data_IF_112064413227
#
_entry.id   IF_112064413227
#
_cell.length_a   1.000
_cell.length_b   1.000
_cell.length_c   1.000
_cell.angle_alpha   90.00
_cell.angle_beta   90.00
_cell.angle_gamma   90.00
#
_symmetry.space_group_name_H-M   'P 1'
#
loop_
_entity.id
_entity.type
_entity.pdbx_description
1 polymer ?
#
# COMPACT_ATOMS: atom_id res chain seq x y z
N UNK A 1 5.67 8.68 20.86
CA UNK A 1 6.10 10.51 20.58
C UNK A 1 7.04 10.79 20.38
N UNK A 2 6.67 11.60 19.02
CA UNK A 2 8.12 12.37 18.18
C UNK A 2 7.42 13.74 18.71
N UNK A 3 8.37 14.74 18.94
CA UNK A 3 8.24 15.98 19.39
C UNK A 3 6.55 16.39 19.12
N UNK A 4 6.50 16.01 20.79
CA UNK A 4 4.49 15.99 20.76
C UNK A 4 3.85 15.53 19.97
N UNK A 5 3.65 14.81 19.22
CA UNK A 5 2.95 13.94 18.09
C UNK A 5 2.98 12.54 18.49
N UNK A 6 1.62 12.29 18.69
CA UNK A 6 1.38 11.04 18.51
C UNK A 6 1.74 9.97 17.07
N UNK A 7 2.12 9.09 17.41
CA UNK A 7 2.03 8.64 15.84
C UNK A 7 1.19 7.03 15.35
N UNK A 8 0.79 7.84 14.48
CA UNK A 8 -0.89 6.62 14.02
C UNK A 8 -0.11 5.68 12.75
N UNK A 9 0.02 4.32 12.71
CA UNK A 9 -0.22 3.75 11.54
C UNK A 9 -1.58 3.24 11.42
N UNK A 10 -1.90 3.66 9.99
CA UNK A 10 -3.35 2.72 9.94
C UNK A 10 -3.31 2.40 7.98
N UNK A 11 -4.02 0.75 8.65
CA UNK A 11 -3.84 -0.12 6.90
C UNK A 11 -5.53 -0.36 6.69
N UNK A 12 -5.63 -0.25 5.64
CA UNK A 12 -7.36 -0.35 4.94
C UNK A 12 -7.29 -2.11 4.97
N UNK A 13 -7.02 -3.04 5.44
CA UNK A 13 -6.41 -4.07 5.86
C UNK A 13 -7.76 -5.00 5.26
N UNK A 14 -7.20 -5.78 4.17
CA UNK A 14 -7.90 -6.95 3.99
C UNK A 14 -7.19 -8.30 3.41
N UNK A 15 -6.36 -8.51 3.04
CA UNK A 15 -5.73 -9.75 2.42
C UNK A 15 -4.28 -10.06 3.56
N UNK A 16 -4.45 -10.97 4.11
CA UNK A 16 -3.33 -11.74 4.95
C UNK A 16 -1.87 -11.82 4.38
N UNK A 17 -2.02 -12.22 3.34
CA UNK A 17 -1.21 -12.68 2.07
C UNK A 17 0.41 -11.73 2.23
N UNK A 18 -0.56 -10.34 2.36
CA UNK A 18 0.41 -9.18 2.01
C UNK A 18 0.96 -8.66 3.52
N UNK A 19 0.22 -8.89 4.67
CA UNK A 19 0.10 -8.31 5.74
C UNK A 19 1.32 -8.97 6.53
N UNK A 20 1.42 -10.14 6.04
CA UNK A 20 2.96 -10.98 6.63
C UNK A 20 3.99 -10.32 6.63
N UNK A 21 4.47 -9.32 5.78
CA UNK A 21 5.42 -8.63 5.16
C UNK A 21 5.16 -7.35 5.86
N UNK A 22 4.24 -6.48 6.31
CA UNK A 22 3.91 -5.00 6.40
C UNK A 22 4.02 -5.25 8.03
N UNK A 23 3.03 -6.13 8.60
CA UNK A 23 3.19 -6.15 10.17
C UNK A 23 4.64 -5.91 10.79
N UNK A 24 5.12 -6.65 10.55
CA UNK A 24 6.72 -6.92 11.26
C UNK A 24 7.73 -5.76 11.45
N UNK A 25 7.93 -4.67 10.03
CA UNK A 25 8.16 -3.67 10.70
C UNK A 25 7.69 -2.37 10.94
N UNK A 26 5.98 -2.58 11.18
CA UNK A 26 5.21 -1.15 11.78
C UNK A 26 5.32 -1.94 13.76
N UNK A 27 5.24 -3.01 13.86
CA UNK A 27 5.49 -3.42 15.14
C UNK A 27 6.99 -3.27 15.59
N UNK A 28 7.79 -3.18 15.04
CA UNK A 28 9.33 -3.20 15.33
C UNK A 28 9.41 -1.74 15.52
N UNK A 29 8.74 -0.69 14.64
CA UNK A 29 9.24 0.74 14.13
C UNK A 29 8.94 1.53 15.98
N UNK A 30 9.89 1.92 17.19
CA UNK A 30 9.58 2.48 18.13
C UNK A 30 8.42 3.83 17.98
N UNK A 31 9.13 4.40 16.82
CA UNK A 31 8.46 5.64 16.67
C UNK A 31 7.12 5.83 16.53
N UNK A 32 6.12 4.57 16.22
CA UNK A 32 5.00 4.24 16.18
C UNK A 32 4.49 3.80 17.48
N UNK A 33 3.32 4.61 17.81
CA UNK A 33 2.57 4.51 18.92
C UNK A 33 1.58 3.62 19.19
N UNK A 34 0.80 3.66 17.67
CA UNK A 34 -0.50 2.70 17.74
C UNK A 34 -0.27 1.84 16.22
N UNK A 35 -0.84 0.96 15.88
CA UNK A 35 -0.93 0.40 14.48
C UNK A 35 -2.33 -0.02 14.36
N UNK A 36 -3.63 1.04 13.78
CA UNK A 36 -4.51 1.16 13.50
C UNK A 36 -5.15 -0.22 12.11
N UNK A 37 -5.55 -1.15 12.16
CA UNK A 37 -5.64 -2.22 11.40
C UNK A 37 -7.35 -1.46 10.62
N UNK A 38 -7.81 -0.90 9.88
CA UNK A 38 -8.96 -0.70 9.71
C UNK A 38 -9.28 -2.22 8.61
N UNK A 39 -10.39 -2.74 9.32
CA UNK A 39 -10.99 -4.46 8.99
C UNK A 39 -11.69 -4.22 8.03
N UNK A 40 -11.25 -3.76 6.61
CA UNK A 40 -11.51 -3.72 5.67
C UNK A 40 -12.40 -4.64 4.83
N UNK A 41 -12.83 -6.09 5.62
CA UNK A 41 -12.99 -7.72 4.73
C UNK A 41 -13.56 -8.10 5.22
N UNK A 42 -14.66 -9.07 4.57
CA UNK A 42 -15.64 -9.81 5.06
C UNK A 42 -15.29 -11.53 4.87
N UNK A 43 -13.49 -12.25 4.21
CA UNK A 43 -12.79 -12.81 4.89
C UNK A 43 -12.50 -13.40 6.31
N UNK A 44 -13.37 -14.22 7.37
CA UNK A 44 -13.07 -14.81 8.33
C UNK A 44 -11.91 -14.99 9.04
N UNK A 45 -11.32 -15.42 7.58
CA UNK A 45 -9.81 -15.91 8.34
C UNK A 45 -8.50 -14.84 8.10
N UNK A 46 -9.39 -13.95 7.28
CA UNK A 46 -8.49 -12.62 7.72
C UNK A 46 -8.90 -11.83 8.74
N UNK A 47 -10.21 -11.56 9.03
CA UNK A 47 -10.14 -11.52 10.54
C UNK A 47 -9.95 -11.48 11.91
N UNK A 48 -9.97 -13.19 11.69
CA UNK A 48 -9.18 -13.88 12.34
C UNK A 48 -7.66 -13.80 12.69
N UNK A 49 -6.95 -13.45 12.09
CA UNK A 49 -5.59 -13.09 11.76
C UNK A 49 -5.28 -11.62 12.64
N UNK A 50 -6.24 -10.76 12.17
CA UNK A 50 -6.34 -9.59 12.99
C UNK A 50 -6.61 -9.88 14.35
N UNK A 51 -7.83 -10.66 14.53
CA UNK A 51 -7.64 -10.77 15.69
C UNK A 51 -6.42 -11.04 16.81
N UNK A 52 -6.27 -11.79 16.43
CA UNK A 52 -4.58 -12.47 17.15
C UNK A 52 -3.69 -11.50 17.43
N UNK A 53 -3.29 -11.44 16.00
CA UNK A 53 -2.69 -9.82 16.26
C UNK A 53 -2.93 -9.04 17.22
N UNK A 54 -4.06 -8.09 17.50
CA UNK A 54 -4.70 -7.66 18.39
C UNK A 54 -4.52 -8.01 19.55
N UNK A 55 -4.44 -9.43 20.09
CA UNK A 55 -4.84 -10.46 20.89
C UNK A 55 -3.04 -10.14 22.00
N UNK A 56 -2.02 -10.22 20.49
CA UNK A 56 -0.72 -10.78 20.99
C UNK A 56 0.06 -9.33 21.37
N UNK A 57 -0.12 -8.40 20.57
CA UNK A 57 0.77 -7.10 20.52
C UNK A 57 -0.21 -5.95 20.75
N UNK A 58 -0.05 -5.50 22.08
CA UNK A 58 -0.82 -4.05 22.34
C UNK A 58 -0.53 -2.81 21.67
N UNK A 59 0.40 -2.45 20.69
CA UNK A 59 0.56 -1.91 19.89
C UNK A 59 -0.41 -1.81 18.21
N UNK A 60 -1.26 -2.95 18.39
CA UNK A 60 -2.61 -3.27 17.46
C UNK A 60 -3.84 -2.75 17.93
N UNK A 61 -4.15 -1.97 17.29
CA UNK A 61 -5.60 -1.65 17.37
C UNK A 61 -6.68 -1.78 16.08
N UNK A 62 -7.97 -2.68 16.58
CA UNK A 62 -8.92 -2.69 15.68
C UNK A 62 -9.78 -1.54 15.51
N UNK A 63 -9.75 -1.10 13.83
CA UNK A 63 -10.75 -0.21 13.63
C UNK A 63 -11.97 -1.19 12.95
N UNK A 64 -13.35 -1.30 13.02
CA UNK A 64 -14.05 -1.50 12.23
C UNK A 64 -14.56 -0.95 11.20
N UNK A 65 -15.44 -1.19 10.53
CA UNK A 65 -15.84 -0.29 9.37
C UNK A 65 -17.12 0.44 9.96
N UNK A 66 -17.38 1.94 10.11
CA UNK A 66 -18.13 2.48 10.83
C UNK A 66 -19.62 2.46 10.67
N UNK A 67 -19.62 2.22 9.60
CA UNK A 67 -21.37 2.22 8.80
C UNK A 67 -21.66 0.71 8.53
N UNK A 68 -20.90 -0.35 8.83
CA UNK A 68 -21.07 -1.91 8.81
C UNK A 68 -21.06 -2.36 7.91
N UNK A 69 -20.18 -1.30 6.46
CA UNK A 69 -20.20 -2.12 5.84
C UNK A 69 -18.93 -1.97 4.78
N UNK A 70 -18.76 -3.15 4.12
CA UNK A 70 -17.32 -3.24 3.14
C UNK A 70 -17.88 -3.72 1.86
N UNK A 71 -16.97 -2.77 1.08
CA UNK A 71 -16.95 -2.74 -0.69
C UNK A 71 -15.66 -2.41 -0.84
N UNK A 72 -14.92 -3.22 -0.62
CA UNK A 72 -13.20 -2.73 -1.31
C UNK A 72 -12.65 -1.31 -0.79
N UNK A 73 -12.40 -0.72 -1.94
CA UNK A 73 -12.27 0.56 -2.42
C UNK A 73 -13.25 1.68 -1.37
N UNK A 74 -14.74 1.43 -2.05
CA UNK A 74 -15.46 2.53 -1.68
C UNK A 74 -15.94 2.45 -0.31
N UNK A 75 -15.24 1.62 0.69
CA UNK A 75 -15.85 1.50 1.77
C UNK A 75 -14.64 2.39 2.86
N UNK A 76 -13.52 2.18 2.53
CA UNK A 76 -12.51 2.80 2.53
C UNK A 76 -12.94 4.55 3.31
N UNK A 77 -13.02 5.35 3.05
CA UNK A 77 -13.77 6.50 3.17
C UNK A 77 -14.27 6.84 4.71
N UNK A 78 -15.02 6.00 4.85
CA UNK A 78 -15.35 6.27 6.18
C UNK A 78 -14.67 5.63 6.95
N UNK A 79 -13.56 5.49 7.42
CA UNK A 79 -12.29 5.23 8.59
C UNK A 79 -11.55 6.77 8.89
N UNK A 80 -11.58 7.45 7.48
CA UNK A 80 -11.01 8.79 8.08
C UNK A 80 -11.62 9.47 8.99
N UNK A 81 -12.86 9.30 9.48
CA UNK A 81 -14.09 10.14 10.57
C UNK A 81 -12.72 10.06 11.75
N UNK A 82 -12.35 8.57 11.71
CA UNK A 82 -11.40 8.45 13.46
C UNK A 82 -10.28 9.18 13.06
N UNK A 83 -9.46 9.51 12.36
CA UNK A 83 -8.25 9.88 12.07
C UNK A 83 -8.10 11.34 12.07
N UNK A 84 -8.32 11.99 12.98
CA UNK A 84 -8.69 13.68 13.32
C UNK A 84 -7.88 14.04 14.98
N UNK A 85 -7.75 13.08 15.38
CA UNK A 85 -6.80 13.67 16.83
C UNK A 85 -5.96 14.40 17.04
N UNK A 86 -6.28 15.49 17.75
CA UNK A 86 -4.85 16.57 18.09
C UNK A 86 -3.35 15.86 17.93
N UNK A 87 -2.53 16.62 17.57
CA UNK A 87 -1.22 16.69 17.95
C UNK A 87 -0.88 14.46 17.51
N UNK A 88 -1.29 14.54 16.43
CA UNK A 88 -1.30 12.77 16.08
C UNK A 88 -0.75 13.08 15.13
N UNK A 89 -0.24 12.52 13.54
CA UNK A 89 0.32 12.15 12.27
C UNK A 89 0.17 10.96 12.19
N UNK A 90 -1.21 10.94 11.50
CA UNK A 90 -1.23 9.39 10.59
C UNK A 90 -0.36 9.40 9.62
N UNK A 91 -0.18 8.01 9.39
CA UNK A 91 0.03 7.41 8.24
C UNK A 91 -0.24 5.89 7.84
N UNK A 92 -0.64 6.25 6.32
CA UNK A 92 -1.55 5.10 5.98
C UNK A 92 -0.66 4.45 5.46
N UNK A 93 -0.85 3.17 5.02
CA UNK A 93 -0.25 2.33 4.50
C UNK A 93 -1.56 1.29 3.56
N UNK A 94 -1.30 0.86 2.40
CA UNK A 94 -1.85 -0.19 1.71
C UNK A 94 -1.58 -1.51 2.12
N UNK A 95 -2.39 -2.64 2.38
CA UNK A 95 -2.04 -3.63 3.18
C UNK A 95 -1.10 -4.58 2.08
N UNK A 96 -1.07 -4.52 0.64
CA UNK A 96 0.11 -4.90 -0.25
C UNK A 96 1.06 -4.19 0.08
N UNK A 97 1.73 -3.39 0.71
CA UNK A 97 3.02 -2.86 0.80
C UNK A 97 3.86 -3.73 1.67
N UNK A 98 5.06 -4.65 0.72
CA UNK A 98 5.43 -5.63 1.03
C UNK A 98 7.12 -5.29 1.41
N UNK A 99 7.72 -4.33 1.06
CA UNK A 99 9.34 -3.74 1.87
C UNK A 99 9.54 -2.35 2.26
N UNK A 100 10.26 -1.88 3.11
CA UNK A 100 10.07 -0.53 3.51
C UNK A 100 11.98 -0.64 4.19
N UNK A 101 11.88 0.77 3.52
CA UNK A 101 13.82 0.74 4.12
C UNK A 101 13.68 0.63 5.59
N UNK A 102 14.92 0.40 6.25
CA UNK A 102 15.33 1.10 7.29
C UNK A 102 15.26 2.35 7.64
N UNK A 103 14.61 2.83 8.88
CA UNK A 103 14.26 3.83 9.51
C UNK A 103 12.89 4.98 8.62
N UNK A 104 12.19 4.09 7.40
CA UNK A 104 11.32 4.54 6.94
C UNK A 104 10.76 5.60 7.73
N UNK A 105 10.05 4.92 8.82
CA UNK A 105 9.07 5.83 9.88
C UNK A 105 9.22 7.13 10.95
N UNK A 106 11.05 7.06 11.05
CA UNK A 106 11.64 7.82 11.47
C UNK A 106 11.86 8.78 10.32
N UNK A 107 11.91 8.74 9.22
CA UNK A 107 12.42 9.36 8.09
C UNK A 107 11.32 10.49 7.65
N UNK A 108 9.86 9.42 7.64
CA UNK A 108 9.02 10.32 7.40
C UNK A 108 8.27 10.94 8.40
N UNK A 109 8.34 10.40 9.24
CA UNK A 109 7.62 11.74 10.69
C UNK A 109 8.53 12.68 10.63
N UNK A 110 9.58 12.83 10.83
CA UNK A 110 10.39 13.66 10.66
C UNK A 110 10.49 15.39 9.62
N UNK A 111 10.48 14.41 8.30
CA UNK A 111 9.67 14.40 7.54
C UNK A 111 8.40 15.87 7.17
N UNK A 112 7.49 14.95 7.72
CA UNK A 112 6.38 15.81 8.11
C UNK A 112 6.01 16.85 8.94
N UNK A 113 6.92 16.67 10.22
CA UNK A 113 7.37 17.74 11.07
C UNK A 113 8.08 18.93 10.42
N UNK A 114 8.73 18.41 9.96
CA UNK A 114 10.09 19.61 9.71
C UNK A 114 9.67 20.76 8.37
N UNK A 115 8.54 19.98 7.86
CA UNK A 115 7.87 20.56 6.52
C UNK A 115 6.25 20.38 6.88
N UNK A 116 5.70 21.44 7.52
CA UNK A 116 4.20 21.55 8.17
C UNK A 116 3.48 21.88 7.10
N UNK A 117 3.82 22.42 5.75
CA UNK A 117 3.38 23.31 4.71
C UNK A 117 2.23 22.56 4.05
N UNK A 118 3.20 21.36 3.33
CA UNK A 118 2.02 20.01 3.04
C UNK A 118 0.82 19.84 3.43
N UNK A 119 -0.24 19.29 2.03
CA UNK A 119 -1.27 18.43 2.83
C UNK A 119 -1.08 16.94 3.06
N UNK A 120 -0.74 16.39 2.24
CA UNK A 120 -0.29 15.40 1.89
C UNK A 120 1.52 14.99 2.03
N UNK A 121 2.09 13.98 2.36
CA UNK A 121 3.64 13.72 2.35
C UNK A 121 3.80 12.32 1.84
N UNK A 122 4.63 11.90 0.65
CA UNK A 122 4.48 10.20 0.70
C UNK A 122 5.98 9.94 0.52
N UNK A 123 7.05 9.09 0.96
CA UNK A 123 8.20 8.60 0.39
C UNK A 123 8.09 8.25 -1.13
N UNK A 124 9.08 8.06 -2.03
CA UNK A 124 9.50 7.08 -3.11
C UNK A 124 8.61 5.38 -2.94
N UNK A 125 7.43 5.40 -3.41
CA UNK A 125 7.09 3.90 -3.73
C UNK A 125 7.24 3.40 -5.17
N UNK A 126 8.35 2.06 -5.15
CA UNK A 126 8.88 1.22 -5.84
C UNK A 126 6.76 0.45 -6.63
N UNK A 127 6.86 0.49 -7.84
CA UNK A 127 5.98 0.19 -8.40
C UNK A 127 4.25 1.19 -8.17
N UNK A 128 5.31 2.41 -8.24
CA UNK A 128 4.03 3.54 -8.25
C UNK A 128 4.23 5.05 -9.59
N UNK A 129 3.09 4.88 -10.13
CA UNK A 129 3.32 5.59 -11.33
C UNK A 129 4.01 6.90 -11.36
N UNK A 130 3.63 7.83 -10.38
CA UNK A 130 4.21 9.20 -9.92
C UNK A 130 5.61 9.06 -9.22
N UNK A 131 5.83 7.94 -8.52
CA UNK A 131 7.17 7.83 -7.83
C UNK A 131 8.09 7.52 -9.35
N UNK A 132 7.95 6.12 -9.92
CA UNK A 132 8.52 6.05 -11.08
C UNK A 132 8.59 6.91 -11.92
N UNK A 133 7.93 8.08 -12.40
CA UNK A 133 7.92 9.23 -13.10
C UNK A 133 8.99 9.81 -12.44
N UNK A 134 9.10 10.17 -11.40
CA UNK A 134 10.23 10.79 -10.46
C UNK A 134 11.84 10.19 -10.59
N UNK A 135 11.81 9.02 -10.65
CA UNK A 135 12.89 8.17 -11.01
C UNK A 135 13.40 8.25 -12.19
N UNK A 136 12.87 8.11 -13.61
CA UNK A 136 12.99 8.33 -14.59
C UNK A 136 13.15 10.03 -15.26
N UNK A 137 12.94 10.91 -14.21
CA UNK A 137 13.09 12.15 -15.09
C UNK A 137 14.90 12.79 -14.33
N UNK A 138 14.93 12.03 -12.95
CA UNK A 138 15.90 12.30 -11.96
C UNK A 138 17.08 10.82 -13.03
N UNK A 139 17.22 10.10 -13.84
CA UNK A 139 17.97 9.22 -14.27
C UNK A 139 18.07 8.07 -13.39
N UNK A 140 17.14 7.52 -12.49
CA UNK A 140 17.81 6.96 -11.62
C UNK A 140 17.41 5.17 -11.93
N UNK A 141 16.38 5.61 -13.14
CA UNK A 141 15.78 4.33 -14.12
C UNK A 141 15.51 4.98 -15.46
N UNK A 142 15.87 3.77 -16.16
CA UNK A 142 15.89 3.61 -17.52
C UNK A 142 14.82 2.91 -17.83
N UNK A 143 14.05 3.38 -18.91
CA UNK A 143 12.59 2.99 -19.00
C UNK A 143 12.70 2.76 -20.67
N UNK A 144 12.04 1.99 -21.41
CA UNK A 144 12.20 1.69 -22.61
C UNK A 144 11.29 2.65 -23.66
N UNK A 145 11.02 3.86 -23.37
CA UNK A 145 10.74 4.92 -23.49
C UNK A 145 10.24 5.71 -21.86
N UNK A 146 9.85 7.35 -22.74
CA UNK A 146 9.26 8.35 -21.37
C UNK A 146 7.59 8.00 -21.13
N UNK A 147 7.57 7.55 -20.19
CA UNK A 147 5.94 7.79 -19.46
C UNK A 147 6.14 8.71 -18.70
N UNK A 148 4.78 9.29 -18.62
CA UNK A 148 4.50 10.80 -18.11
C UNK A 148 3.83 10.94 -16.66
N UNK A 149 3.61 12.09 -15.99
CA UNK A 149 3.43 12.36 -14.97
C UNK A 149 2.29 12.22 -14.73
N UNK A 150 1.10 10.82 -15.18
CA UNK A 150 0.17 10.25 -14.83
C UNK A 150 -0.63 9.53 -13.65
N UNK A 151 -1.01 9.59 -12.37
CA UNK A 151 -1.93 8.51 -11.27
C UNK A 151 -1.62 7.69 -12.55
N UNK A 152 -2.76 7.18 -13.19
CA UNK A 152 -2.98 6.06 -13.95
C UNK A 152 -2.47 6.06 -15.03
N UNK A 153 -1.02 5.93 -15.39
CA UNK A 153 -0.52 5.76 -16.09
C UNK A 153 -1.06 3.55 -16.95
N UNK A 154 -0.86 3.67 -18.01
CA UNK A 154 -1.69 2.48 -18.81
C UNK A 154 -0.48 1.49 -18.24
N UNK A 155 0.61 1.47 -18.53
CA UNK A 155 1.84 0.65 -18.31
C UNK A 155 2.05 0.03 -17.47
N UNK A 156 2.36 1.46 -16.36
CA UNK A 156 2.69 1.44 -15.20
C UNK A 156 1.78 0.66 -14.05
N UNK A 157 0.54 1.27 -13.82
CA UNK A 157 -1.02 0.66 -13.21
C UNK A 157 -1.77 -0.42 -13.73
N UNK A 158 -1.02 -0.72 -14.54
CA UNK A 158 -1.95 -2.06 -15.33
C UNK A 158 -1.35 -3.21 -15.67
N UNK A 159 0.04 -3.23 -16.20
CA UNK A 159 0.38 -4.23 -16.68
C UNK A 159 1.02 -5.30 -15.32
N UNK A 160 0.33 -6.31 -15.51
CA UNK A 160 1.29 -7.20 -14.01
C UNK A 160 2.81 -7.53 -14.93
N UNK A 161 3.57 -7.66 -15.93
CA UNK A 161 4.51 -8.10 -16.64
C UNK A 161 5.89 -6.71 -16.53
N UNK A 162 5.26 -5.46 -16.59
CA UNK A 162 6.22 -4.33 -16.15
C UNK A 162 6.06 -4.41 -14.62
N UNK A 163 4.91 -4.46 -14.16
CA UNK A 163 5.10 -4.37 -12.58
C UNK A 163 6.62 -5.33 -12.20
N UNK A 164 6.30 -6.84 -12.42
CA UNK A 164 7.06 -7.87 -12.49
C UNK A 164 8.33 -7.27 -12.88
N UNK A 165 8.68 -6.76 -13.62
CA UNK A 165 9.79 -6.29 -14.28
C UNK A 165 10.83 -5.21 -13.55
N UNK A 166 9.60 -4.61 -12.93
CA UNK A 166 9.88 -3.26 -12.04
C UNK A 166 10.67 -3.88 -10.53
N UNK A 167 9.89 -5.14 -10.14
CA UNK A 167 10.27 -5.58 -8.51
C UNK A 167 11.77 -6.50 -9.12
N UNK A 168 11.58 -7.00 -9.81
CA UNK A 168 12.79 -7.87 -10.20
C UNK A 168 14.26 -6.80 -10.44
N UNK A 169 13.88 -5.49 -11.26
CA UNK A 169 14.71 -4.68 -11.19
C UNK A 169 15.31 -4.02 -9.95
N UNK A 170 14.10 -3.89 -8.85
CA UNK A 170 14.41 -2.89 -7.80
C UNK A 170 15.37 -4.27 -6.64
N UNK A 171 14.48 -5.26 -7.06
CA UNK A 171 15.00 -6.21 -5.62
C UNK A 171 16.30 -7.11 -6.02
N UNK A 172 16.53 -7.17 -7.38
CA UNK A 172 18.18 -7.66 -8.07
C UNK A 172 19.41 -6.43 -7.51
N UNK A 173 18.92 -5.12 -8.10
CA UNK A 173 20.10 -3.86 -8.15
C UNK A 173 20.47 -3.39 -6.91
N UNK A 174 19.09 -3.29 -6.31
CA UNK A 174 18.77 -1.93 -4.80
C UNK A 174 18.78 -2.49 -3.65
N UNK A 175 17.61 -3.78 -3.63
CA UNK A 175 17.33 -4.16 -2.36
C UNK A 175 18.62 -5.49 -1.64
N UNK A 176 18.55 -6.62 -2.74
CA UNK A 176 19.59 -7.57 -1.84
C UNK A 176 20.66 -6.79 -1.71
N UNK A 177 21.64 -6.00 -2.70
CA UNK A 177 22.48 -5.14 -2.37
C UNK A 177 22.95 -4.56 -1.64
N UNK A 178 22.17 -3.72 -0.69
CA UNK A 178 21.32 -2.76 -0.11
C UNK A 178 21.85 -1.45 -0.47
N UNK A 179 21.79 -0.97 -1.30
CA UNK A 179 21.96 0.23 -2.53
C UNK A 179 20.89 1.02 -2.55
N UNK A 180 19.51 0.79 -2.07
CA UNK A 180 18.11 1.94 -2.36
C UNK A 180 18.59 3.00 -2.31
N UNK A 181 19.25 3.57 -1.31
CA UNK A 181 19.78 4.93 -1.38
C UNK A 181 19.66 5.37 -2.61
N UNK A 182 20.80 4.72 -3.62
CA UNK A 182 21.36 5.61 -4.87
C UNK A 182 20.11 6.10 -5.61
N UNK A 183 18.86 5.53 -5.31
CA UNK A 183 17.26 5.89 -5.55
C UNK A 183 16.88 7.20 -4.85
N UNK A 184 17.54 7.95 -4.44
CA UNK A 184 17.43 9.07 -3.31
C UNK A 184 16.94 10.16 -4.55
N UNK A 185 15.93 11.07 -4.27
CA UNK A 185 15.66 12.11 -5.54
C UNK A 185 15.47 13.57 -4.66
N UNK A 186 15.45 13.57 -3.14
CA UNK A 186 15.33 14.82 -2.39
C UNK A 186 13.53 15.17 -2.69
N UNK A 187 13.49 16.55 -1.59
CA UNK A 187 12.30 17.01 -1.62
C UNK A 187 11.42 17.44 -2.80
N UNK A 188 10.64 16.71 -3.30
CA UNK A 188 9.21 16.74 -4.56
C UNK A 188 8.07 17.97 -4.03
N UNK A 189 7.46 18.87 -4.08
CA UNK A 189 6.51 19.45 -4.18
C UNK A 189 5.67 18.86 -5.30
N UNK A 190 4.11 18.52 -5.47
CA UNK A 190 3.53 17.78 -6.40
C UNK A 190 3.14 18.98 -6.82
N UNK A 191 2.77 19.27 -8.03
CA UNK A 191 1.27 20.27 -8.47
C UNK A 191 0.06 19.48 -7.92
N UNK A 192 -1.23 20.33 -9.06
CA UNK A 192 -2.20 19.86 -8.62
C UNK A 192 -2.65 18.71 -9.38
N UNK A 193 -2.73 17.35 -8.91
CA UNK A 193 -2.75 15.99 -9.08
C UNK A 193 -3.01 15.09 -8.55
N UNK A 194 -4.14 14.35 -8.91
CA UNK A 194 -4.29 13.15 -8.38
C UNK A 194 -3.07 11.85 -7.82
N UNK A 195 -2.73 11.21 -7.33
CA UNK A 195 -1.60 10.60 -7.00
C UNK A 195 -2.56 9.33 -6.18
N UNK A 196 -1.90 7.97 -6.57
CA UNK A 196 -2.33 7.04 -5.67
C UNK A 196 -1.62 6.86 -4.74
N UNK A 197 -2.58 6.40 -3.60
CA UNK A 197 -2.72 6.28 -2.17
C UNK A 197 -1.99 5.32 -1.81
N UNK A 198 -0.44 4.86 -1.40
CA UNK A 198 -0.03 3.32 -1.22
C UNK A 198 0.68 3.79 -0.03
N UNK A 199 1.13 4.92 0.22
CA UNK A 199 1.99 5.43 1.93
C UNK A 199 1.89 6.77 1.83
N UNK A 200 0.94 7.42 2.63
CA UNK A 200 0.92 8.79 3.14
C UNK A 200 0.96 8.72 4.56
N UNK A 201 1.16 10.53 4.63
CA UNK A 201 0.97 11.13 5.79
C UNK A 201 0.63 12.36 5.95
N UNK A 202 -0.35 12.66 6.94
CA UNK A 202 -1.10 13.58 7.39
C UNK A 202 -1.12 14.14 8.81
N UNK A 203 -1.36 15.29 9.17
CA UNK A 203 -1.76 16.05 10.55
C UNK A 203 -3.44 15.55 11.07
N UNK A 204 -3.91 15.07 11.89
CA UNK A 204 -4.89 15.08 12.28
C UNK A 204 -5.54 15.99 12.68
N UNK A 205 -4.77 16.94 13.19
CA UNK A 205 -5.44 18.38 13.26
C UNK A 205 -5.88 19.06 11.81
N UNK A 206 -5.35 18.52 10.95
CA UNK A 206 -6.12 19.39 9.22
C UNK A 206 -7.03 18.60 8.80
N UNK A 207 -7.43 16.83 9.33
CA UNK A 207 -8.10 16.14 8.51
C UNK A 207 -9.37 16.62 9.62
N UNK A 208 -9.13 16.77 10.47
CA UNK A 208 -10.58 17.19 11.92
C UNK A 208 -10.74 18.64 11.38
N UNK A 209 -10.06 19.78 10.71
CA UNK A 209 -11.02 20.70 9.86
C UNK A 209 -11.95 20.60 9.06
N UNK A 210 -12.62 19.34 8.71
CA UNK A 210 -13.52 18.84 7.58
C UNK A 210 -13.93 17.33 8.35
N UNK A 211 -13.35 17.07 9.93
CA UNK A 211 -14.48 15.81 10.52
C UNK A 211 -14.38 14.60 9.48
N UNK A 212 -12.90 15.12 8.96
CA UNK A 212 -12.58 13.42 8.03
C UNK A 212 -13.60 12.46 7.44
N UNK A 213 -14.22 14.00 6.78
CA UNK A 213 -15.20 13.61 5.87
C UNK A 213 -14.83 13.50 4.26
N UNK A 214 -14.25 12.43 3.83
CA UNK A 214 -14.01 12.26 2.49
C UNK A 214 -14.62 11.98 1.56
N UNK A 215 -15.76 12.33 0.46
CA UNK A 215 -16.14 12.50 -0.43
C UNK A 215 -15.58 11.57 -1.74
N UNK A 216 -16.27 10.77 -2.38
CA UNK A 216 -16.06 10.18 -3.96
C UNK A 216 -15.05 9.49 -3.41
N UNK A 217 -13.77 9.64 -4.45
CA UNK A 217 -12.36 8.31 -4.32
C UNK A 217 -11.86 9.39 -3.59
N UNK A 218 -10.94 8.68 -2.58
CA UNK A 218 -10.51 9.59 -1.48
C UNK A 218 -8.68 9.80 -1.77
N UNK A 219 -8.38 8.77 -2.81
CA UNK A 219 -7.59 9.32 -4.09
C UNK A 219 -7.32 10.83 -4.38
N UNK A 220 -8.19 11.24 -5.64
CA UNK A 220 -8.83 12.51 -5.55
C UNK A 220 -8.74 13.47 -5.06
N UNK A 221 -9.56 13.11 -3.69
CA UNK A 221 -10.10 13.51 -2.70
C UNK A 221 -9.22 14.57 -2.14
N UNK A 222 -8.28 14.06 -1.42
CA UNK A 222 -7.25 13.67 -0.48
C UNK A 222 -5.87 14.38 -1.16
N UNK A 223 -5.73 13.78 -2.18
CA UNK A 223 -4.62 14.40 -3.20
C UNK A 223 -4.52 15.67 -4.38
N UNK A 224 -5.91 15.97 -4.83
CA UNK A 224 -6.18 17.10 -5.45
C UNK A 224 -6.99 17.85 -5.11
N UNK A 225 -8.13 17.28 -4.76
CA UNK A 225 -9.52 18.41 -4.69
C UNK A 225 -9.28 19.17 -3.30
N UNK A 226 -9.12 18.18 -2.06
CA UNK A 226 -9.15 19.10 -0.51
C UNK A 226 -7.65 20.45 -0.62
N UNK A 227 -6.29 19.53 -1.19
CA UNK A 227 -5.23 20.46 -1.03
C UNK A 227 -5.38 21.89 -2.25
N UNK A 228 -6.46 21.53 -3.12
CA UNK A 228 -6.59 22.93 -4.68
C UNK A 228 -7.31 23.53 -3.36
N UNK A 229 -8.15 23.38 -2.98
CA UNK A 229 -9.10 24.12 -2.12
C UNK A 229 -8.27 24.90 -1.20
N UNK A 230 -7.46 24.18 -0.30
CA UNK A 230 -6.77 24.94 0.69
C UNK A 230 -5.52 25.51 0.35
N UNK A 231 -5.49 25.69 -0.69
CA UNK A 231 -4.28 26.21 -1.31
C UNK A 231 -2.39 25.60 -0.78
N UNK A 232 -2.83 24.59 -0.88
CA UNK A 232 -1.43 23.78 -0.70
C UNK A 232 -1.30 22.61 -1.24
N UNK A 233 -0.20 22.38 -1.67
CA UNK A 233 0.65 21.37 -2.05
C UNK A 233 1.06 19.83 -1.67
N UNK A 234 1.03 18.51 -2.10
CA UNK A 234 1.28 17.76 -1.58
C UNK A 234 2.78 17.58 -1.71
N UNK A 235 3.53 16.72 -0.88
CA UNK A 235 4.83 16.50 -1.24
C UNK A 235 5.47 15.09 -1.47
N UNK A 236 6.30 14.66 -1.67
CA UNK A 236 7.27 13.72 -1.29
C UNK A 236 8.54 13.87 -0.97
N UNK A 237 8.70 13.17 0.12
CA UNK A 237 9.86 12.78 0.51
C UNK A 237 10.65 11.71 -0.16
N UNK A 238 11.18 12.00 -1.12
CA UNK A 238 12.29 11.40 -1.85
C UNK A 238 13.54 10.95 -1.20
N UNK A 239 13.99 10.46 -0.16
CA UNK A 239 15.19 10.36 0.58
C UNK A 239 14.27 9.49 1.35
N UNK A 240 12.99 8.58 0.72
CA UNK A 240 12.36 7.50 2.05
C UNK A 240 11.76 6.79 1.20
N UNK A 241 11.95 5.57 1.35
CA UNK A 241 11.81 4.57 0.07
C UNK A 241 10.55 3.25 0.92
N UNK A 242 9.91 3.37 -0.34
CA UNK A 242 9.29 1.84 0.22
C UNK A 242 8.55 0.80 -1.07
N UNK A 243 8.36 -0.01 -1.12
CA UNK A 243 7.81 -1.28 -2.32
C UNK A 243 6.16 -1.49 -1.84
N UNK A 244 5.55 -0.87 -3.05
CA UNK A 244 4.28 -1.43 -3.07
C UNK A 244 3.87 -2.57 -4.17
N UNK A 245 3.33 -4.04 -3.83
CA UNK A 245 3.17 -4.91 -4.38
C UNK A 245 2.10 -4.80 -5.53
N UNK A 246 1.35 -4.84 -5.52
CA UNK A 246 0.17 -4.42 -6.65
C UNK A 246 -0.92 -3.74 -6.87
N UNK A 247 -1.16 -2.87 -7.86
CA UNK A 247 -2.64 -2.52 -8.51
C UNK A 247 -3.23 -3.54 -9.05
N UNK A 248 -4.70 -3.82 -8.42
CA UNK A 248 -5.68 -4.34 -8.91
C UNK A 248 -5.34 -5.52 -10.09
N UNK A 249 -5.29 -4.34 -11.11
CA UNK A 249 -5.07 -5.64 -12.56
C UNK A 249 -3.32 -6.13 -12.66
N UNK A 250 -2.55 -5.94 -11.55
CA UNK A 250 -1.46 -6.37 -11.91
C UNK A 250 -0.97 -8.14 -11.14
N UNK A 251 -1.91 -7.80 -10.30
CA UNK A 251 -1.83 -8.78 -9.59
C UNK A 251 -1.96 -10.46 -10.40
N UNK A 252 -1.86 -10.81 -11.27
CA UNK A 252 -2.75 -12.14 -12.17
C UNK A 252 -0.96 -11.88 -12.86
N UNK A 253 -0.29 -11.16 -13.24
CA UNK A 253 0.96 -10.97 -13.57
C UNK A 253 1.89 -11.38 -12.44
N UNK A 254 1.82 -10.52 -11.85
CA UNK A 254 2.75 -10.99 -10.22
C UNK A 254 3.32 -12.13 -9.54
N UNK A 255 1.63 -12.66 -9.54
CA UNK A 255 1.32 -13.82 -8.78
C UNK A 255 2.18 -14.86 -9.54
N UNK A 256 1.66 -14.70 -11.14
CA UNK A 256 2.48 -16.06 -12.54
C UNK A 256 3.87 -15.77 -11.92
N UNK A 257 4.44 -14.94 -11.51
CA UNK A 257 5.94 -14.32 -11.55
C UNK A 257 6.11 -14.94 -10.35
N UNK A 258 5.36 -15.25 -9.58
CA UNK A 258 6.09 -15.77 -7.85
C UNK A 258 6.94 -14.18 -7.07
N UNK A 259 6.35 -12.81 -7.19
CA UNK A 259 7.26 -12.42 -6.94
C UNK A 259 7.21 -11.75 -5.22
N UNK A 260 5.84 -11.81 -4.96
CA UNK A 260 5.37 -12.07 -3.74
C UNK A 260 6.20 -12.90 -2.81
N UNK A 261 6.63 -14.50 -3.23
CA UNK A 261 7.27 -15.43 -2.33
C UNK A 261 8.89 -14.85 -2.57
N UNK A 262 9.50 -14.33 -3.55
CA UNK A 262 11.01 -13.84 -3.51
C UNK A 262 11.02 -12.89 -2.88
N UNK A 263 9.90 -11.87 -2.55
CA UNK A 263 10.11 -10.69 -1.78
C UNK A 263 9.52 -11.21 -0.41
N UNK A 264 9.04 -13.04 0.21
CA UNK A 264 9.44 -13.17 1.48
C UNK A 264 10.22 -14.05 2.02
N UNK A 265 10.95 -14.75 0.63
CA UNK A 265 12.61 -15.37 1.13
C UNK A 265 13.49 -14.12 1.43
N UNK A 266 13.46 -12.56 1.04
CA UNK A 266 14.27 -11.42 1.04
C UNK A 266 14.24 -11.27 2.26
N UNK A 267 12.95 -10.77 2.83
CA UNK A 267 12.33 -10.26 3.65
C UNK A 267 13.24 -11.45 5.09
N UNK A 268 12.36 -12.47 5.37
CA UNK A 268 13.20 -13.40 6.29
C UNK A 268 14.33 -13.68 6.53
N UNK A 269 14.94 -13.43 5.76
CA UNK A 269 16.54 -13.28 5.95
C UNK A 269 17.27 -12.59 6.19
N UNK A 270 16.55 -11.31 5.72
CA UNK A 270 17.06 -10.50 5.96
C UNK A 270 16.87 -9.87 7.99
N UNK A 271 15.40 -10.66 8.13
CA UNK A 271 14.92 -10.09 9.43
C UNK A 271 15.54 -11.50 10.61
N UNK A 272 15.76 -12.47 10.76
CA UNK A 272 17.12 -13.23 11.44
C UNK A 272 17.93 -12.69 11.86
N UNK A 273 18.43 -11.29 11.10
CA UNK A 273 19.83 -10.38 11.67
C UNK A 273 19.56 -9.45 12.44
N UNK A 274 17.87 -9.51 12.87
CA UNK A 274 17.29 -8.61 14.16
C UNK A 274 16.58 -9.26 14.76
N UNK A 275 16.94 -9.16 16.46
CA UNK A 275 16.49 -10.27 17.06
C UNK A 275 14.58 -9.80 17.62
N UNK A 276 14.66 -8.77 17.32
CA UNK A 276 12.98 -8.44 17.24
C UNK A 276 12.37 -8.81 16.15
N UNK A 277 12.61 -8.31 15.34
CA UNK A 277 12.23 -8.76 14.16
C UNK A 277 12.07 -9.92 13.46
N UNK A 278 13.36 -10.47 14.02
CA UNK A 278 12.82 -12.19 13.52
C UNK A 278 11.65 -12.80 14.68
N UNK A 279 11.74 -12.20 16.05
CA UNK A 279 10.51 -12.71 16.95
C UNK A 279 9.23 -12.57 16.49
N UNK A 280 8.73 -11.44 15.99
CA UNK A 280 7.74 -10.89 15.44
C UNK A 280 7.23 -11.70 14.32
N UNK A 281 8.19 -12.05 12.92
CA UNK A 281 8.43 -12.40 11.75
C UNK A 281 8.00 -14.28 12.39
N UNK A 282 8.25 -14.84 13.00
CA UNK A 282 7.77 -15.99 13.78
C UNK A 282 6.64 -15.98 14.32
N UNK A 283 6.14 -15.29 14.74
CA UNK A 283 5.03 -15.32 15.50
C UNK A 283 3.82 -14.81 14.98
N UNK A 284 3.90 -14.12 13.79
CA UNK A 284 3.42 -13.61 12.45
C UNK A 284 2.86 -14.80 11.49
N UNK A 285 4.13 -15.64 11.29
CA UNK A 285 3.74 -16.92 10.57
C UNK A 285 3.33 -17.91 11.23
N UNK A 286 3.59 -17.78 12.77
CA UNK A 286 3.14 -19.12 12.99
C UNK A 286 1.51 -18.79 13.45
N UNK A 287 0.57 -17.58 13.29
CA UNK A 287 -0.30 -17.11 13.14
C UNK A 287 -0.95 -17.58 11.99
N UNK A 288 -0.50 -16.77 11.14
CA UNK A 288 -0.95 -17.23 9.92
C UNK A 288 -1.15 -19.15 9.34
N UNK A 289 -0.08 -20.20 10.23
CA UNK A 289 -0.40 -21.02 9.60
C UNK A 289 -1.21 -22.07 10.76
N UNK A 290 -1.64 -20.95 11.91
CA UNK A 290 -2.99 -21.82 12.92
C UNK A 290 -4.41 -21.08 12.37
N UNK A 291 -4.33 -20.13 11.69
CA UNK A 291 -5.41 -19.53 11.55
C UNK A 291 -6.00 -20.27 10.02
N UNK A 292 -5.34 -20.71 8.91
CA UNK A 292 -4.97 -21.17 8.02
C UNK A 292 -5.83 -22.90 8.04
N UNK A 293 -5.13 -23.01 9.13
CA UNK A 293 -5.53 -24.51 9.44
C UNK A 293 -6.69 -24.59 10.05
N UNK A 294 -7.65 -23.70 10.34
CA UNK A 294 -9.20 -23.23 10.94
C UNK A 294 -9.63 -22.87 9.70
N UNK A 295 -9.32 -22.76 8.15
CA UNK A 295 -9.92 -22.02 7.47
C UNK A 295 -11.49 -22.23 6.94
N UNK A 296 -11.42 -23.82 6.71
CA UNK A 296 -12.86 -24.62 6.92
C UNK A 296 -13.96 -23.91 7.99
N UNK A 297 -13.51 -23.92 8.88
CA UNK A 297 -14.54 -23.55 10.25
C UNK A 297 -14.69 -21.90 9.91
N UNK A 298 -13.73 -20.95 9.90
CA UNK A 298 -13.81 -19.82 10.19
C UNK A 298 -15.06 -19.28 8.36
N UNK A 299 -14.64 -19.87 7.36
CA UNK A 299 -15.22 -19.80 5.82
C UNK A 299 -16.99 -20.09 6.19
N UNK A 300 -17.07 -21.06 7.21
CA UNK A 300 -18.69 -20.99 7.70
C UNK A 300 -19.23 -19.99 8.50
N UNK A 301 -18.19 -19.29 9.08
CA UNK A 301 -18.54 -18.39 10.26
C UNK A 301 -19.88 -17.22 9.51
N UNK A 302 -20.60 -16.32 10.31
CA UNK A 302 -21.34 -15.20 9.35
C UNK A 302 -20.35 -13.89 9.91
N UNK A 303 -20.43 -13.42 8.40
CA UNK A 303 -18.91 -12.14 8.36
C UNK A 303 -20.14 -11.24 9.23
N UNK A 304 -18.56 -10.23 9.80
CA UNK A 304 -19.48 -8.63 10.83
C UNK A 304 -20.40 -7.64 10.21
N UNK A 305 -20.19 -7.82 8.79
CA UNK A 305 -20.85 -6.54 7.94
C UNK A 305 -21.59 -6.89 7.51
N UNK A 306 -22.65 -6.27 6.84
CA UNK A 306 -23.52 -6.04 5.98
C UNK A 306 -23.02 -6.74 4.49
N UNK A 307 -23.51 -7.82 3.67
CA UNK A 307 -23.91 -8.12 2.15
C UNK A 307 -24.13 -7.35 1.28
N UNK A 308 -23.72 -6.21 0.72
CA UNK A 308 -23.76 -5.42 -0.61
C UNK A 308 -24.30 -6.36 -1.57
N UNK A 309 -25.26 -6.02 -2.14
CA UNK A 309 -25.67 -6.89 -3.59
C UNK A 309 -24.43 -6.03 -4.62
N UNK A 310 -23.63 -6.77 -5.44
CA UNK A 310 -22.74 -6.92 -6.62
C UNK A 310 -23.37 -5.49 -6.80
N UNK A 311 -22.93 -4.37 -7.89
CA UNK A 311 -23.72 -3.72 -8.67
C UNK A 311 -24.21 -4.46 -9.75
N UNK A 312 -25.38 -4.48 -10.68
CA UNK A 312 -25.56 -5.22 -11.72
C UNK A 312 -24.75 -4.75 -12.94
N UNK A 313 -23.22 -5.44 -13.10
CA UNK A 313 -22.18 -4.94 -14.20
C UNK A 313 -23.41 -4.66 -15.44
N UNK A 314 -23.31 -3.58 -16.18
CA UNK A 314 -24.16 -3.64 -17.40
C UNK A 314 -23.23 -4.59 -18.38
N UNK A 315 -25.40 -5.01 -19.26
CA UNK A 315 -25.09 -5.91 -20.34
C UNK A 315 -23.86 -5.79 -21.32
N UNK A 316 -23.17 -4.55 -21.37
CA UNK A 316 -22.60 -4.44 -22.51
C UNK A 316 -21.11 -5.04 -22.07
N UNK A 317 -20.35 -4.89 -20.76
CA UNK A 317 -19.33 -4.98 -19.94
C UNK A 317 -19.43 -6.82 -19.88
N UNK A 318 -20.60 -7.18 -19.95
CA UNK A 318 -20.65 -8.99 -19.81
C UNK A 318 -20.46 -9.14 -21.30
N UNK A 319 -20.88 -8.90 -22.48
CA UNK A 319 -20.21 -9.44 -23.47
C UNK A 319 -19.25 -9.39 -23.69
N UNK A 320 -18.39 -8.71 -23.14
CA UNK A 320 -16.89 -8.20 -23.73
C UNK A 320 -16.48 -9.70 -22.09
N UNK A 321 -16.99 -10.01 -21.46
CA UNK A 321 -16.54 -11.53 -20.61
C UNK A 321 -16.92 -12.92 -21.70
N UNK A 322 -17.97 -12.69 -22.40
CA UNK A 322 -18.29 -13.53 -23.43
C UNK A 322 -16.62 -14.79 -24.28
N UNK A 323 -15.72 -14.12 -24.37
CA UNK A 323 -14.45 -14.77 -25.16
C UNK A 323 -13.85 -15.94 -23.46
N UNK A 324 -14.19 -16.99 -23.97
CA UNK A 324 -13.41 -18.04 -22.65
C UNK A 324 -12.14 -17.23 -22.09
N UNK A 325 -12.00 -17.59 -20.87
CA UNK A 325 -10.83 -16.93 -20.08
C UNK A 325 -9.11 -17.15 -20.75
N UNK A 326 -9.15 -18.49 -21.44
CA UNK A 326 -8.06 -18.73 -22.16
C UNK A 326 -7.80 -18.33 -23.27
N UNK A 327 -9.23 -18.14 -24.38
CA UNK A 327 -9.20 -16.86 -25.23
C UNK A 327 -8.60 -15.65 -25.33
N UNK A 328 -9.53 -15.20 -24.15
CA UNK A 328 -8.88 -13.80 -23.55
C UNK A 328 -7.62 -13.54 -22.92
N UNK A 329 -6.87 -14.44 -22.16
CA UNK A 329 -5.68 -14.40 -22.04
C UNK A 329 -4.68 -14.49 -22.88
N UNK A 330 -4.94 -15.86 -23.99
CA UNK A 330 -4.19 -15.98 -25.32
C UNK A 330 -4.72 -14.84 -26.63
N UNK A 331 -5.29 -13.86 -26.75
CA UNK A 331 -5.48 -12.77 -27.19
C UNK A 331 -4.63 -11.61 -26.55
N UNK A 332 -4.43 -11.45 -24.94
CA UNK A 332 -3.42 -10.55 -24.36
C UNK A 332 -2.14 -11.23 -24.36
N UNK A 333 -2.22 -12.11 -24.64
CA UNK A 333 -0.65 -12.70 -25.08
C UNK A 333 -0.17 -12.51 -26.12
N UNK A 334 -0.90 -12.93 -27.25
CA UNK A 334 -0.78 -12.59 -28.44
C UNK A 334 -0.74 -11.31 -29.42
N UNK A 335 -1.73 -10.70 -28.30
CA UNK A 335 -1.20 -9.01 -28.49
C UNK A 335 0.12 -7.98 -27.49
N UNK A 336 0.47 -9.16 -27.18
CA UNK A 336 1.50 -8.42 -26.22
C UNK A 336 2.67 -9.31 -26.25
N UNK A 337 2.72 -10.03 -28.01
CA UNK A 337 4.33 -10.19 -28.53
C UNK A 337 5.31 -8.76 -28.46
N UNK A 338 5.37 -8.48 -27.15
CA UNK A 338 6.94 -7.64 -27.15
C UNK A 338 7.93 -8.47 -26.31
N UNK A 339 9.09 -7.88 -26.59
CA UNK A 339 9.88 -8.31 -26.03
C UNK A 339 9.78 -7.72 -24.56
N UNK A 340 10.04 -8.12 -23.69
CA UNK A 340 10.00 -8.37 -22.23
C UNK A 340 11.28 -7.21 -21.51
N UNK A 341 11.72 -6.19 -22.04
CA UNK A 341 13.11 -5.62 -21.78
C UNK A 341 12.08 -4.09 -21.58
N UNK A 342 11.42 -3.68 -20.67
CA UNK A 342 10.96 -2.43 -20.27
C UNK A 342 11.78 -1.60 -19.42
N UNK A 343 12.69 -2.40 -19.36
CA UNK A 343 13.99 -1.78 -17.73
C UNK A 343 15.37 -1.91 -18.20
N UNK A 344 16.03 -0.86 -19.17
CA UNK A 344 17.21 -1.86 -19.63
C UNK A 344 18.08 -1.67 -18.20
N UNK A 345 19.13 -3.02 -18.15
CA UNK A 345 19.44 -3.37 -17.45
C UNK A 345 21.09 -2.91 -17.38
#
# INVERSE_FOLDING_TARGET
MYQNYKVVVNTAAGRRRYMQYLVPPILNADIVDRYDIWVNTRNMVDIEFFKKLAQKYPKVNLVWQPDGVVNGIASINAFYRDCCDKDTIYMKLDDDVVWFEPELFEKMVKFRVDNPEYFLVSPLVINNALSTYLLQVHNKIKLDKYYMSICGERTICFDGWFAADLHDWFMEKYLIAGKYQELYVGKHPMGMARFSINCVLWFGNEMAEFKGEVPGDDEEFLSCIKPTQLGKANCFNGDALIAHFAFGPQREGLDKMDILNRYGKILHDLWKQDESMREIDISVQQMIKKVEAREAELNSLPSPYKCIPKVKVPFFMRLGKKLPERVRCAIRELQRKQRYKFIER
#
